data_IF_247368226297
#
_entry.id   IF_247368226297
#
_cell.length_a   1.000
_cell.length_b   1.000
_cell.length_c   1.000
_cell.angle_alpha   90.00
_cell.angle_beta   90.00
_cell.angle_gamma   90.00
#
_symmetry.space_group_name_H-M   'P 1'
#
loop_
_entity.id
_entity.type
_entity.pdbx_description
1 polymer ?
#
# COMPACT_ATOMS: atom_id res chain seq x y z
N UNK A 1 -4.34 0.54 12.63
CA UNK A 1 -3.97 -0.48 13.10
C UNK A 1 -4.12 -1.65 12.00
N UNK A 2 -3.76 -2.70 11.68
CA UNK A 2 -3.86 -3.94 10.73
C UNK A 2 -5.30 -4.82 11.02
N UNK A 3 -5.16 -5.17 12.30
CA UNK A 3 -6.74 -5.79 12.34
C UNK A 3 -8.08 -5.32 12.93
N UNK A 4 -9.08 -5.58 12.30
CA UNK A 4 -10.32 -5.12 12.85
C UNK A 4 -10.41 -5.43 14.50
N UNK A 5 -9.72 -5.90 15.59
CA UNK A 5 -9.35 -5.90 16.71
C UNK A 5 -8.62 -5.98 17.43
N UNK A 6 -8.45 -6.06 18.67
CA UNK A 6 -7.39 -5.73 19.98
C UNK A 6 -6.25 -6.08 19.96
N UNK A 7 -7.15 -7.63 19.78
CA UNK A 7 -6.25 -8.42 21.01
C UNK A 7 -4.76 -9.18 20.58
N UNK A 8 -4.69 -9.42 19.30
CA UNK A 8 -3.27 -9.40 18.68
C UNK A 8 -2.06 -9.27 19.05
N UNK A 9 -2.55 -7.63 19.23
CA UNK A 9 -1.05 -6.82 19.03
C UNK A 9 -1.40 -6.04 20.39
N UNK A 10 -2.32 -5.65 21.16
CA UNK A 10 -2.35 -5.13 22.40
C UNK A 10 -3.01 -5.78 23.58
N UNK A 11 -2.94 -5.19 24.69
CA UNK A 11 -3.41 -5.58 25.81
C UNK A 11 -5.77 -5.07 25.79
N UNK A 12 -5.50 -4.56 24.80
CA UNK A 12 -7.44 -4.56 25.23
C UNK A 12 -8.13 -5.86 23.95
N UNK A 13 -9.29 -5.38 24.21
CA UNK A 13 -10.29 -6.23 23.60
C UNK A 13 -11.19 -5.55 22.90
N UNK A 14 -11.94 -6.36 21.86
CA UNK A 14 -12.83 -5.18 20.57
C UNK A 14 -12.60 -4.95 19.56
N UNK A 15 -13.80 -4.52 18.99
CA UNK A 15 -13.43 -3.44 17.50
C UNK A 15 -12.71 -2.40 17.80
N UNK A 16 -11.44 -2.31 16.95
CA UNK A 16 -11.18 -0.97 16.72
C UNK A 16 -12.02 0.49 17.25
N UNK A 17 -12.91 -0.01 16.13
CA UNK A 17 -14.32 1.03 15.61
C UNK A 17 -14.75 1.45 16.79
N UNK A 18 -15.08 0.27 17.84
CA UNK A 18 -15.77 0.63 19.24
C UNK A 18 -15.50 1.60 20.21
N UNK A 19 -13.91 2.00 20.20
CA UNK A 19 -12.89 2.77 20.92
C UNK A 19 -12.96 4.16 20.54
N UNK A 20 -12.74 5.23 21.30
CA UNK A 20 -12.52 6.05 20.94
C UNK A 20 -10.80 6.55 20.95
N UNK A 21 -9.97 7.30 19.83
CA UNK A 21 -8.86 7.71 19.97
C UNK A 21 -8.00 8.00 21.09
N UNK A 22 -8.63 8.33 22.40
CA UNK A 22 -8.03 8.44 23.78
C UNK A 22 -7.66 7.21 24.28
N UNK A 23 -8.79 6.40 24.14
CA UNK A 23 -8.97 5.04 24.50
C UNK A 23 -7.96 3.97 23.65
N UNK A 24 -7.66 4.06 22.73
CA UNK A 24 -6.48 3.48 21.77
C UNK A 24 -5.27 3.68 22.28
N UNK A 25 -5.30 5.29 22.20
CA UNK A 25 -3.82 5.68 22.62
C UNK A 25 -3.09 4.78 24.06
N UNK A 26 -4.22 4.72 25.14
CA UNK A 26 -4.03 4.50 26.30
C UNK A 26 -3.20 2.23 26.15
N UNK A 27 -3.63 2.11 25.08
CA UNK A 27 -2.97 0.81 24.36
C UNK A 27 -2.16 1.05 23.55
N UNK A 28 -1.32 1.98 23.45
CA UNK A 28 -0.21 2.55 22.23
C UNK A 28 -0.16 2.25 21.03
N UNK A 29 -1.62 2.59 20.76
CA UNK A 29 -2.01 2.38 19.10
C UNK A 29 -2.00 3.80 19.04
N UNK A 30 -1.36 3.98 17.73
CA UNK A 30 -0.89 5.30 17.45
C UNK A 30 -1.99 6.40 16.72
N UNK A 31 -2.17 7.05 16.30
CA UNK A 31 -3.06 8.31 15.43
C UNK A 31 -2.23 8.61 14.29
N UNK A 32 -3.26 8.37 13.02
CA UNK A 32 -2.38 8.91 12.12
C UNK A 32 -1.68 10.19 12.14
N UNK A 33 -2.35 11.15 12.69
CA UNK A 33 -1.58 12.39 12.64
C UNK A 33 -0.14 12.58 13.70
N UNK A 34 -0.31 11.44 14.73
CA UNK A 34 1.34 10.95 15.67
C UNK A 34 2.24 10.51 14.60
N UNK A 35 1.71 9.73 13.93
CA UNK A 35 3.04 8.93 13.26
C UNK A 35 3.03 9.68 11.97
N UNK A 36 2.43 10.79 11.27
CA UNK A 36 2.69 11.78 10.28
C UNK A 36 3.48 12.46 10.70
N UNK A 37 3.16 13.22 11.91
CA UNK A 37 4.92 14.34 12.61
C UNK A 37 6.08 13.74 13.30
N UNK A 38 5.69 12.88 13.94
CA UNK A 38 6.75 11.80 14.26
C UNK A 38 7.84 11.56 13.01
N UNK A 39 7.35 11.14 11.50
CA UNK A 39 8.14 10.77 10.45
C UNK A 39 7.70 11.62 9.46
N UNK A 40 7.83 12.66 9.57
CA UNK A 40 8.01 13.60 8.44
C UNK A 40 8.58 14.18 7.29
N UNK A 41 9.79 13.35 7.65
CA UNK A 41 10.72 13.11 6.21
C UNK A 41 10.24 11.66 5.44
N UNK A 42 9.64 10.79 5.93
CA UNK A 42 9.96 9.28 5.37
C UNK A 42 9.04 9.64 4.14
N UNK A 43 8.74 8.95 3.37
CA UNK A 43 7.94 8.40 2.20
C UNK A 43 7.08 7.31 2.85
N UNK A 44 5.74 7.63 2.94
CA UNK A 44 4.59 6.41 3.96
C UNK A 44 3.95 6.18 2.76
N UNK A 45 3.34 4.42 3.12
CA UNK A 45 2.26 3.89 1.82
C UNK A 45 1.35 3.58 3.24
N UNK A 46 0.06 4.40 2.94
CA UNK A 46 -0.89 4.04 4.50
C UNK A 46 -2.17 3.21 2.97
N UNK A 47 -2.27 2.42 4.31
CA UNK A 47 -3.47 1.75 3.58
C UNK A 47 -5.02 1.63 4.59
N UNK A 48 -6.31 2.16 3.61
CA UNK A 48 -7.28 1.92 4.19
C UNK A 48 -7.87 0.56 3.85
N UNK A 49 -8.39 -0.14 4.81
CA UNK A 49 -8.80 -1.11 5.71
C UNK A 49 -10.11 -1.51 5.54
N UNK A 50 -11.03 -0.20 5.17
CA UNK A 50 -12.58 -0.27 5.36
C UNK A 50 -13.21 0.40 3.83
N UNK A 51 -14.43 0.12 3.56
CA UNK A 51 -14.86 0.60 2.32
C UNK A 51 -15.63 1.54 3.09
N UNK A 52 -15.55 2.95 2.08
CA UNK A 52 -16.51 3.77 2.84
C UNK A 52 -15.43 4.91 1.49
N UNK A 53 -16.78 5.83 1.41
CA UNK A 53 -16.19 7.45 0.59
C UNK A 53 -15.84 8.31 1.66
N UNK A 54 -15.95 8.43 3.07
CA UNK A 54 -16.17 8.96 4.28
C UNK A 54 -14.80 8.95 4.72
N UNK A 55 -13.91 7.84 5.09
CA UNK A 55 -12.68 7.27 5.52
C UNK A 55 -11.31 7.79 4.48
N UNK A 56 -11.70 7.93 3.28
CA UNK A 56 -10.20 8.77 2.38
C UNK A 56 -10.63 10.72 2.89
N UNK A 57 -12.00 11.04 2.86
CA UNK A 57 -11.76 12.42 3.04
C UNK A 57 -10.98 12.98 4.93
N UNK A 58 -11.03 11.51 5.76
CA UNK A 58 -10.51 11.86 7.01
C UNK A 58 -9.12 11.66 6.81
N UNK A 59 -8.48 10.47 6.26
CA UNK A 59 -7.32 10.52 5.84
C UNK A 59 -6.89 11.34 5.27
N UNK A 60 -7.31 12.31 4.11
CA UNK A 60 -6.26 13.63 3.51
C UNK A 60 -6.68 14.70 4.15
N UNK A 61 -7.41 14.54 5.02
CA UNK A 61 -7.51 15.51 5.63
C UNK A 61 -6.13 15.81 6.92
N UNK A 62 -5.80 14.55 7.37
CA UNK A 62 -4.68 14.83 8.39
C UNK A 62 -3.78 14.63 7.19
N UNK A 63 -3.41 14.09 6.23
CA UNK A 63 -2.03 14.41 5.00
C UNK A 63 -2.28 15.65 5.05
N UNK A 64 -2.80 16.60 4.76
CA UNK A 64 -2.96 18.39 4.60
C UNK A 64 -2.19 18.83 5.53
N UNK A 65 -3.34 18.60 6.60
CA UNK A 65 -2.46 18.87 7.86
C UNK A 65 -1.35 19.02 8.64
N UNK A 66 -0.69 17.51 8.07
CA UNK A 66 0.73 17.20 8.10
C UNK A 66 1.65 17.90 6.91
N UNK A 67 0.80 18.17 5.95
CA UNK A 67 1.90 18.87 4.37
C UNK A 67 2.77 17.34 4.01
N UNK A 68 1.92 16.06 4.13
CA UNK A 68 2.13 14.72 4.00
C UNK A 68 1.90 14.39 2.50
N UNK A 69 0.84 15.14 1.69
CA UNK A 69 0.00 14.63 0.62
C UNK A 69 1.42 14.24 -0.83
N UNK A 70 2.29 14.88 -1.03
CA UNK A 70 3.57 14.52 -1.87
C UNK A 70 4.20 13.52 -1.40
N UNK A 71 4.54 12.93 -0.11
CA UNK A 71 5.74 12.02 0.27
C UNK A 71 4.45 10.86 0.61
N UNK A 72 3.36 10.66 0.12
CA UNK A 72 2.28 9.96 1.01
C UNK A 72 1.53 9.12 -0.57
N UNK A 73 0.98 7.30 -0.37
CA UNK A 73 0.75 7.08 -1.58
C UNK A 73 -0.04 6.23 -0.81
N UNK A 74 -1.64 6.57 -1.25
CA UNK A 74 -2.74 5.70 -0.94
C UNK A 74 -3.14 4.47 -1.27
N UNK A 75 -2.93 3.37 -0.84
CA UNK A 75 -3.38 1.69 -0.85
C UNK A 75 -5.20 1.54 0.12
N UNK A 76 -5.75 0.98 -1.12
CA UNK A 76 -6.95 -0.46 -0.51
C UNK A 76 -7.22 -1.49 -1.36
N UNK A 77 -7.60 -2.29 -0.81
CA UNK A 77 -8.38 -3.44 -1.47
C UNK A 77 -9.71 -3.20 -2.33
N UNK A 78 -10.15 -2.22 -1.67
CA UNK A 78 -11.77 -1.21 -1.87
C UNK A 78 -11.84 0.19 -3.37
N UNK A 79 -12.18 -0.56 -4.28
CA UNK A 79 -12.36 0.94 -5.32
C UNK A 79 -12.97 1.93 -4.57
N UNK A 80 -14.32 1.99 -3.51
CA UNK A 80 -14.54 3.19 -3.82
C UNK A 80 -14.04 4.12 -2.80
N UNK A 81 -13.07 3.78 -1.66
CA UNK A 81 -12.15 5.07 -1.03
C UNK A 81 -11.31 5.28 -2.06
N UNK A 82 -10.46 4.25 -2.90
CA UNK A 82 -9.60 4.63 -3.80
C UNK A 82 -10.02 6.31 -4.89
N UNK A 83 -11.54 5.98 -4.89
CA UNK A 83 -11.80 6.93 -6.23
C UNK A 83 -12.58 8.20 -5.70
N UNK A 84 -13.10 8.15 -3.89
CA UNK A 84 -13.00 9.11 -3.34
C UNK A 84 -11.57 9.86 -3.04
N UNK A 85 -11.00 9.03 -3.07
CA UNK A 85 -9.32 10.18 -2.52
C UNK A 85 -8.83 10.74 -4.14
N UNK A 86 -8.84 9.79 -4.68
CA UNK A 86 -8.62 10.78 -6.74
C UNK A 86 -9.28 11.95 -7.11
N UNK A 87 -10.72 11.59 -6.46
CA UNK A 87 -11.46 12.87 -6.49
C UNK A 87 -11.18 14.39 -5.85
N UNK A 88 -10.97 14.06 -4.39
CA UNK A 88 -10.83 15.18 -3.20
C UNK A 88 -9.13 15.37 -3.50
N UNK A 89 -8.73 14.62 -3.99
CA UNK A 89 -6.87 14.61 -3.41
C UNK A 89 -6.09 14.19 -5.05
N UNK A 90 -6.62 14.59 -6.45
CA UNK A 90 -5.30 14.81 -7.51
C UNK A 90 -4.35 14.86 -7.67
N UNK A 91 -3.84 15.28 -6.34
CA UNK A 91 -2.30 15.11 -6.50
C UNK A 91 -1.54 14.33 -5.89
N UNK A 92 -2.43 13.18 -4.48
CA UNK A 92 -2.21 12.17 -3.94
C UNK A 92 -1.85 10.69 -4.93
N UNK A 93 -0.71 9.81 -4.81
CA UNK A 93 -0.48 9.23 -5.47
C UNK A 93 -1.23 7.94 -4.70
N UNK A 94 -1.84 7.19 -5.63
CA UNK A 94 -3.13 6.25 -5.01
C UNK A 94 -2.51 4.70 -5.63
N UNK A 95 -2.52 3.72 -4.89
CA UNK A 95 -2.44 2.64 -5.81
C UNK A 95 -3.59 1.44 -6.19
N UNK A 96 -3.46 0.90 -7.03
CA UNK A 96 -4.69 0.17 -7.73
C UNK A 96 -5.79 -0.74 -6.74
N UNK A 97 -6.85 -0.86 -6.74
CA UNK A 97 -7.73 -1.69 -5.59
C UNK A 97 -7.42 -2.70 -6.46
N UNK A 98 -8.11 -3.51 -5.01
CA UNK A 98 -8.02 -5.41 -5.96
C UNK A 98 -8.89 -5.29 -7.24
N UNK A 99 -10.10 -4.94 -7.80
CA UNK A 99 -10.71 -5.47 -8.69
C UNK A 99 -9.96 -4.40 -10.04
N UNK A 100 -9.14 -3.20 -9.92
CA UNK A 100 -8.56 -2.87 -10.88
C UNK A 100 -6.68 -3.70 -11.41
N UNK A 101 -6.69 -4.34 -9.80
CA UNK A 101 -5.27 -5.26 -10.37
C UNK A 101 -5.74 -6.73 -10.58
N UNK A 102 -6.40 -6.98 -10.65
CA UNK A 102 -7.21 -8.48 -11.06
C UNK A 102 -7.40 -8.11 -12.88
N UNK A 103 -7.92 -7.08 -12.87
CA UNK A 103 -8.28 -6.40 -14.32
C UNK A 103 -6.90 -6.13 -15.12
N UNK A 104 -5.95 -5.64 -14.64
CA UNK A 104 -4.26 -5.49 -14.71
C UNK A 104 -4.22 -6.94 -15.03
N UNK A 105 -3.90 -7.89 -14.36
CA UNK A 105 -3.81 -9.28 -14.34
C UNK A 105 -3.74 -10.23 -15.66
N UNK A 106 -5.32 -9.52 -15.60
CA UNK A 106 -6.22 -10.17 -16.98
C UNK A 106 -5.50 -9.96 -18.22
N UNK A 107 -5.65 -8.62 -18.68
CA UNK A 107 -4.96 -7.85 -19.51
C UNK A 107 -3.58 -7.88 -19.40
N UNK A 108 -2.54 -7.88 -18.72
CA UNK A 108 -1.45 -8.56 -18.96
C UNK A 108 -1.76 -9.91 -19.48
N UNK A 109 -2.40 -11.29 -18.92
CA UNK A 109 -2.30 -12.47 -19.42
C UNK A 109 -2.53 -12.44 -20.85
N UNK A 110 -3.00 -11.96 -21.27
CA UNK A 110 -3.71 -11.92 -22.59
C UNK A 110 -2.53 -10.86 -23.68
N UNK A 111 -2.15 -10.04 -23.06
CA UNK A 111 -1.39 -9.11 -23.84
C UNK A 111 -2.11 -7.53 -24.03
N UNK A 112 -3.20 -7.47 -23.82
CA UNK A 112 -3.72 -6.41 -23.87
C UNK A 112 -3.34 -4.99 -23.11
N UNK A 113 -2.62 -3.75 -23.99
CA UNK A 113 -2.78 -3.23 -23.09
C UNK A 113 -3.52 -2.45 -21.67
N UNK A 114 -2.54 -1.65 -20.44
CA UNK A 114 -3.38 -1.36 -19.51
C UNK A 114 -3.94 -0.08 -19.97
N UNK A 115 -3.36 1.10 -20.72
CA UNK A 115 -3.86 1.95 -21.53
C UNK A 115 -3.19 3.02 -20.28
N UNK A 116 -4.60 4.28 -20.53
CA UNK A 116 -4.43 5.09 -19.43
C UNK A 116 -5.30 4.94 -18.30
N UNK A 117 -4.59 4.74 -16.97
CA UNK A 117 -5.06 4.14 -15.35
C UNK A 117 -5.13 5.91 -14.69
N UNK A 118 -6.36 5.11 -13.38
CA UNK A 118 -6.26 6.09 -12.37
C UNK A 118 -5.39 6.32 -11.53
N UNK A 119 -4.17 5.37 -11.34
CA UNK A 119 -3.47 4.62 -10.32
C UNK A 119 -2.10 5.15 -10.49
N UNK A 120 -1.30 4.74 -9.83
CA UNK A 120 0.43 4.80 -10.02
C UNK A 120 1.24 3.90 -9.44
N UNK A 121 0.27 3.14 -8.72
CA UNK A 121 1.11 1.74 -8.36
C UNK A 121 0.11 0.82 -7.69
N UNK A 122 1.42 -0.50 -7.99
CA UNK A 122 0.40 -1.61 -7.55
C UNK A 122 1.29 -2.33 -6.22
N UNK A 123 0.13 -2.62 -5.55
CA UNK A 123 0.64 -3.24 -4.27
C UNK A 123 0.09 -4.79 -4.63
N UNK A 124 0.62 -5.64 -4.28
CA UNK A 124 0.63 -6.95 -4.95
C UNK A 124 0.88 -8.15 -3.64
N UNK A 125 0.78 -8.98 -3.75
CA UNK A 125 1.38 -10.04 -3.46
C UNK A 125 2.49 -10.98 -4.53
N UNK A 126 3.24 -11.82 -4.12
CA UNK A 126 3.82 -12.35 -5.02
C UNK A 126 3.07 -13.85 -5.70
N UNK A 127 2.27 -14.17 -5.19
CA UNK A 127 1.40 -15.33 -4.96
C UNK A 127 -0.08 -14.66 -4.30
N UNK A 128 -1.28 -15.06 -4.80
CA UNK A 128 -2.43 -15.10 -4.34
C UNK A 128 -3.25 -16.41 -4.46
N UNK A 129 -3.27 -17.55 -3.92
CA UNK A 129 -3.41 -18.80 -3.69
C UNK A 129 -2.85 -19.77 -4.66
N UNK A 130 -3.54 -20.35 -5.63
CA UNK A 130 -1.99 -20.97 -6.44
C UNK A 130 -2.13 -20.10 -7.79
N UNK A 131 -2.40 -18.42 -8.11
CA UNK A 131 -1.82 -18.06 -8.87
C UNK A 131 -0.92 -17.12 -8.58
N UNK A 132 0.13 -17.26 -9.48
CA UNK A 132 1.28 -16.24 -9.33
C UNK A 132 0.91 -14.66 -9.95
N UNK A 133 1.03 -14.14 -9.07
CA UNK A 133 0.45 -12.41 -9.58
C UNK A 133 1.83 -12.02 -10.35
N UNK A 134 2.89 -11.86 -9.54
CA UNK A 134 4.20 -11.25 -9.79
C UNK A 134 5.01 -11.91 -11.08
N UNK A 135 5.36 -11.38 -12.02
CA UNK A 135 5.77 -12.07 -13.16
C UNK A 135 6.78 -11.23 -13.98
N UNK A 136 7.99 -10.92 -14.75
CA UNK A 136 8.52 -10.19 -15.68
C UNK A 136 7.87 -9.67 -16.05
N UNK A 137 6.76 -10.64 -16.96
CA UNK A 137 5.55 -10.13 -17.93
C UNK A 137 4.58 -9.28 -17.31
N UNK A 138 4.53 -9.29 -15.88
CA UNK A 138 3.10 -8.42 -14.94
C UNK A 138 4.00 -7.17 -14.59
N UNK A 139 5.47 -7.07 -14.50
CA UNK A 139 6.40 -5.61 -14.61
C UNK A 139 6.02 -5.17 -15.40
N UNK A 140 6.95 -5.87 -16.84
CA UNK A 140 6.96 -5.25 -17.82
C UNK A 140 5.76 -4.66 -18.45
N UNK A 141 4.66 -4.90 -17.83
CA UNK A 141 3.33 -4.62 -18.64
C UNK A 141 2.67 -3.47 -17.81
N UNK A 142 3.31 -3.61 -16.26
CA UNK A 142 2.78 -2.33 -15.48
C UNK A 142 3.80 -0.99 -15.62
N UNK A 143 5.15 -1.41 -16.24
CA UNK A 143 5.85 0.05 -16.59
C UNK A 143 5.36 1.00 -17.55
N UNK A 144 5.07 -0.04 -18.74
CA UNK A 144 4.90 0.17 -19.83
C UNK A 144 3.43 1.50 -19.75
N UNK A 145 2.89 1.61 -18.80
CA UNK A 145 1.62 2.29 -18.40
C UNK A 145 2.00 3.47 -17.46
N UNK A 146 3.22 3.37 -17.05
CA UNK A 146 3.75 4.06 -16.03
C UNK A 146 3.75 4.08 -14.81
N UNK A 147 3.20 2.36 -14.31
CA UNK A 147 2.98 2.29 -13.14
C UNK A 147 4.12 1.34 -12.59
N UNK A 148 4.13 1.62 -10.94
CA UNK A 148 4.91 1.17 -10.21
C UNK A 148 4.38 -0.33 -9.67
N UNK A 149 5.43 -1.24 -9.64
CA UNK A 149 5.05 -2.37 -8.96
C UNK A 149 5.35 -2.62 -7.64
N UNK A 150 4.55 -2.63 -6.46
CA UNK A 150 5.55 -3.08 -4.94
C UNK A 150 4.80 -4.25 -4.22
N UNK A 151 5.70 -5.56 -4.00
CA UNK A 151 5.59 -6.75 -3.35
C UNK A 151 5.29 -6.65 -2.39
N UNK A 152 4.40 -7.20 -1.56
CA UNK A 152 4.30 -7.63 0.13
C UNK A 152 3.97 -8.99 -0.15
N UNK A 153 3.89 -9.74 1.40
CA UNK A 153 5.08 -9.48 2.28
C UNK A 153 6.52 -10.30 1.90
N UNK A 154 7.18 -9.95 1.35
CA UNK A 154 8.66 -10.43 1.10
C UNK A 154 9.68 -10.57 2.19
N UNK A 155 9.69 -11.21 3.07
CA UNK A 155 11.02 -11.89 4.04
C UNK A 155 11.92 -12.78 3.61
N UNK A 156 12.46 -13.33 2.46
CA UNK A 156 12.77 -14.20 2.60
C UNK A 156 14.02 -13.07 1.41
N UNK A 157 15.74 -13.52 1.72
CA UNK A 157 16.74 -12.64 1.17
C UNK A 157 16.78 -13.19 -0.51
N UNK A 158 16.67 -14.36 -0.65
CA UNK A 158 17.03 -14.96 -1.94
C UNK A 158 15.46 -14.54 -3.13
N UNK A 159 14.56 -14.22 -2.44
CA UNK A 159 12.90 -13.69 -3.32
C UNK A 159 12.89 -12.22 -3.09
N UNK A 160 13.47 -11.40 -1.96
CA UNK A 160 14.22 -10.25 -2.52
C UNK A 160 15.06 -9.81 -3.42
N UNK A 161 16.05 -10.47 -3.44
CA UNK A 161 16.87 -10.64 -4.88
C UNK A 161 16.06 -10.64 -6.41
N UNK A 162 15.64 -11.81 -6.17
CA UNK A 162 14.75 -12.31 -7.29
C UNK A 162 13.91 -11.61 -7.95
N UNK A 163 13.24 -10.74 -7.41
CA UNK A 163 11.95 -9.85 -7.56
C UNK A 163 12.37 -8.39 -8.00
N UNK A 164 13.60 -8.16 -7.09
CA UNK A 164 14.48 -6.88 -7.41
C UNK A 164 15.19 -6.82 -8.92
N UNK A 165 15.69 -8.02 -9.39
CA UNK A 165 16.40 -8.84 -11.20
C UNK A 165 14.86 -8.88 -11.57
N UNK A 166 13.67 -9.03 -11.38
CA UNK A 166 12.51 -8.87 -11.75
C UNK A 166 12.11 -7.05 -12.23
N UNK A 167 12.35 -6.22 -11.45
CA UNK A 167 12.44 -4.92 -11.79
C UNK A 167 11.03 -4.55 -10.95
N UNK A 168 11.05 -5.08 -9.53
CA UNK A 168 9.90 -4.34 -9.07
C UNK A 168 10.31 -3.13 -8.46
N UNK A 169 9.60 -2.76 -8.31
CA UNK A 169 10.02 -1.02 -7.53
C UNK A 169 10.30 -0.70 -6.43
N UNK A 170 9.67 -1.74 -5.28
CA UNK A 170 9.56 -1.77 -3.79
C UNK A 170 9.15 -3.43 -3.48
N UNK A 171 10.03 -3.39 -2.38
CA UNK A 171 9.43 -4.28 -1.31
C UNK A 171 8.88 -4.11 -0.26
N UNK A 172 8.21 -4.78 0.52
CA UNK A 172 7.11 -4.32 1.91
C UNK A 172 7.49 -5.70 2.74
N UNK A 173 7.84 -5.65 3.99
CA UNK A 173 9.09 -6.95 4.49
C UNK A 173 8.88 -6.32 5.96
N UNK A 174 8.88 -7.52 6.47
CA UNK A 174 8.94 -7.92 8.05
C UNK A 174 10.59 -7.61 8.50
N UNK A 175 11.51 -7.47 7.61
CA UNK A 175 13.03 -7.73 7.46
C UNK A 175 13.50 -6.99 6.84
N UNK A 176 13.28 -5.69 7.34
CA UNK A 176 13.62 -4.64 6.71
C UNK A 176 15.62 -4.40 7.15
N UNK A 177 15.98 -5.50 8.15
CA UNK A 177 17.35 -6.01 8.13
C UNK A 177 17.99 -6.51 7.14
N UNK A 178 17.25 -7.29 6.56
CA UNK A 178 17.57 -7.88 5.09
C UNK A 178 17.77 -7.44 4.33
N UNK A 179 16.46 -6.03 4.12
CA UNK A 179 16.49 -5.84 2.48
C UNK A 179 17.46 -4.62 2.66
N UNK A 180 17.59 -3.77 3.26
CA UNK A 180 18.26 -2.85 3.35
C UNK A 180 19.30 -2.81 2.75
N UNK A 181 20.72 -3.74 3.03
CA UNK A 181 21.95 -3.76 2.32
C UNK A 181 21.38 -4.69 1.19
N UNK A 182 20.41 -5.64 1.09
CA UNK A 182 20.14 -5.86 -0.70
C UNK A 182 20.04 -4.58 -1.73
N UNK A 183 19.19 -3.57 -0.93
CA UNK A 183 18.71 -2.55 -1.80
C UNK A 183 20.26 -1.63 -2.42
N UNK A 184 20.51 -1.86 -0.86
CA UNK A 184 21.86 -0.24 -1.44
C UNK A 184 22.85 -0.95 -2.01
N UNK A 185 23.22 -2.10 -2.47
CA UNK A 185 24.16 -2.75 -2.74
C UNK A 185 24.40 -3.45 -4.31
N UNK A 186 22.82 -2.73 -5.07
CA UNK A 186 22.17 -2.68 -6.07
C UNK A 186 22.22 -1.32 -6.84
N UNK A 187 22.92 -0.22 -5.89
CA UNK A 187 22.94 1.35 -6.52
C UNK A 187 24.89 1.25 -7.36
#
# INVERSE_FOLDING_TARGET
HHDDTLERTTRGTGRVADHTAAALGRLDVPTLADVLVRYAGIAMIIEIKVDGDEIAGRVIGELRKAKAIERSALGSFYSRPLAAARALEPSLTTGASKQETRGAFYRAWIGWPLGAVPYREFQVPERSGLTTIVTPRFVRHAHRADVQVKVWTVNDADDMRRLLDWGVDALITDRPDLAAPIVRGRR
#
